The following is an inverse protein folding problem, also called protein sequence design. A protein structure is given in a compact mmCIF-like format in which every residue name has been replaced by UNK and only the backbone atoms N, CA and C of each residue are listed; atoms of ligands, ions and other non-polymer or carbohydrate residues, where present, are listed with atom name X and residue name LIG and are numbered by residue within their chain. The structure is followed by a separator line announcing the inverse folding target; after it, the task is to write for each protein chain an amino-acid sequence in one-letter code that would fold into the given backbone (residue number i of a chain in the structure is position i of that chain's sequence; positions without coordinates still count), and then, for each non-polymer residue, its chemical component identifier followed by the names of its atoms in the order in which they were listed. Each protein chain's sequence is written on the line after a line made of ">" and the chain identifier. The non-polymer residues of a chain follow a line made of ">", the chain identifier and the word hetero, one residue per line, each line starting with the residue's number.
data_IF_104237936160
#
_entry.id   IF_104237936160
#
_cell.length_a   1.000
_cell.length_b   1.000
_cell.length_c   1.000
_cell.angle_alpha   90.00
_cell.angle_beta   90.00
_cell.angle_gamma   90.00
#
_symmetry.space_group_name_H-M   'P 1'
#
loop_
_entity.id
_entity.type
_entity.pdbx_description
1 polymer ?
#
# COMPACT_ATOMS: atom_id res chain seq x y z
N UNK A 1 -13.09 32.18 87.17
CA UNK A 1 -12.13 31.78 86.78
C UNK A 1 -12.59 30.08 85.80
N UNK A 2 -12.87 29.41 86.33
CA UNK A 2 -13.31 28.17 85.57
C UNK A 2 -14.05 28.61 84.59
N UNK A 3 -15.13 29.10 84.23
CA UNK A 3 -15.98 28.91 83.06
C UNK A 3 -15.13 29.61 82.19
N UNK A 4 -13.94 30.04 82.70
CA UNK A 4 -12.54 30.53 81.36
C UNK A 4 -11.67 29.93 81.01
N UNK A 5 -11.61 28.91 81.83
CA UNK A 5 -10.79 27.69 81.53
C UNK A 5 -11.64 26.56 80.92
N UNK A 6 -13.11 26.46 80.70
CA UNK A 6 -13.56 25.97 80.19
C UNK A 6 -13.72 25.97 78.85
N UNK A 7 -13.82 27.34 78.68
CA UNK A 7 -13.71 28.00 76.63
C UNK A 7 -12.58 27.78 76.42
N UNK A 8 -11.65 28.00 77.22
CA UNK A 8 -10.28 28.09 76.38
C UNK A 8 -10.17 26.38 76.39
N UNK A 9 -10.48 25.76 76.96
CA UNK A 9 -10.43 24.00 76.61
C UNK A 9 -11.27 23.69 75.49
N UNK A 10 -12.15 24.20 75.53
CA UNK A 10 -13.04 23.99 74.95
C UNK A 10 -13.24 24.42 73.03
N UNK A 11 -12.25 25.62 72.93
CA UNK A 11 -11.84 26.11 72.12
C UNK A 11 -10.66 25.30 71.44
N UNK A 12 -9.73 24.98 71.88
CA UNK A 12 -8.33 24.44 71.70
C UNK A 12 -8.82 23.05 71.39
N UNK A 13 -9.84 22.44 71.94
CA UNK A 13 -10.52 20.90 71.62
C UNK A 13 -11.03 20.81 70.06
N UNK A 14 -11.73 22.68 69.59
CA UNK A 14 -12.78 22.70 68.34
C UNK A 14 -11.36 23.25 67.82
N UNK A 15 -10.47 23.86 67.72
CA UNK A 15 -9.09 24.22 66.80
C UNK A 15 -8.51 22.82 66.46
N UNK A 16 -8.33 21.95 67.55
CA UNK A 16 -7.18 20.62 67.35
C UNK A 16 -8.16 19.59 66.05
N UNK A 17 -9.86 19.78 66.50
CA UNK A 17 -10.35 18.91 65.44
C UNK A 17 -10.91 19.42 64.19
N UNK A 18 -10.80 20.69 64.45
CA UNK A 18 -10.60 21.59 62.80
C UNK A 18 -9.49 21.63 62.20
N UNK A 19 -8.36 21.45 62.60
CA UNK A 19 -6.59 21.17 62.20
C UNK A 19 -6.93 19.81 61.73
N UNK A 20 -6.91 18.61 62.54
CA UNK A 20 -7.34 17.39 61.76
C UNK A 20 -8.33 17.06 60.55
N UNK A 21 -9.14 17.64 60.66
CA UNK A 21 -9.88 17.12 59.44
C UNK A 21 -9.72 18.06 58.42
N UNK A 22 -8.90 19.48 58.65
CA UNK A 22 -8.02 20.26 57.34
C UNK A 22 -6.77 18.93 56.87
N UNK A 23 -6.00 18.43 57.72
CA UNK A 23 -5.03 17.95 57.62
C UNK A 23 -6.03 16.34 56.48
N UNK A 24 -6.56 16.11 57.19
CA UNK A 24 -7.15 15.06 56.70
C UNK A 24 -7.76 15.00 54.75
N UNK A 25 -8.49 16.12 54.88
CA UNK A 25 -8.75 16.61 53.67
C UNK A 25 -7.50 16.81 52.76
N UNK A 26 -6.52 17.64 52.87
CA UNK A 26 -5.21 18.02 52.11
C UNK A 26 -5.06 17.09 51.70
N UNK A 27 -4.95 15.67 52.48
CA UNK A 27 -3.84 14.62 52.21
C UNK A 27 -4.87 13.80 50.98
N UNK A 28 -6.39 13.63 51.26
CA UNK A 28 -7.04 13.40 50.51
C UNK A 28 -6.81 13.74 49.09
N UNK A 29 -7.13 15.55 49.10
CA UNK A 29 -6.92 16.30 47.70
C UNK A 29 -5.21 15.85 47.13
N UNK A 30 -4.33 15.65 48.07
CA UNK A 30 -3.23 15.50 47.55
C UNK A 30 -3.27 14.35 46.83
N UNK A 31 -3.53 13.07 47.59
CA UNK A 31 -3.74 11.69 47.05
C UNK A 31 -4.62 11.95 45.60
N UNK A 32 -5.59 11.99 45.63
CA UNK A 32 -6.43 12.36 43.90
C UNK A 32 -5.67 12.97 43.27
N UNK A 33 -5.03 13.97 43.78
CA UNK A 33 -4.41 14.79 42.57
C UNK A 33 -3.32 13.94 42.16
N UNK A 34 -2.55 13.53 43.02
CA UNK A 34 -1.21 12.61 42.27
C UNK A 34 -2.10 11.72 41.35
N UNK A 35 -2.73 11.04 42.12
CA UNK A 35 -3.17 9.39 40.86
C UNK A 35 -4.12 10.27 39.42
N UNK A 36 -4.46 11.67 39.57
CA UNK A 36 -5.05 11.70 38.37
C UNK A 36 -4.04 12.02 37.31
N UNK A 37 -3.11 13.03 38.02
CA UNK A 37 -1.53 13.24 37.08
C UNK A 37 -1.23 12.30 36.86
N UNK A 38 -0.91 10.68 37.33
CA UNK A 38 -0.27 9.92 37.25
C UNK A 38 -0.57 9.21 36.32
N UNK A 39 -2.27 8.98 36.20
CA UNK A 39 -3.36 8.68 35.24
C UNK A 39 -2.96 9.41 33.77
N UNK A 40 -2.57 10.51 33.91
CA UNK A 40 -2.62 11.43 33.03
C UNK A 40 -1.75 11.63 31.68
N UNK A 41 -0.58 11.17 32.78
CA UNK A 41 0.94 11.05 32.29
C UNK A 41 0.88 9.26 31.49
N UNK A 42 0.30 8.49 32.09
CA UNK A 42 0.57 7.47 31.30
C UNK A 42 -0.24 7.48 30.01
N UNK A 43 -1.52 8.15 30.43
CA UNK A 43 -2.59 7.78 28.76
C UNK A 43 -1.54 8.77 27.86
N UNK A 44 -0.88 9.92 28.33
CA UNK A 44 -0.47 10.61 27.12
C UNK A 44 1.11 9.73 26.59
N UNK A 45 1.07 9.37 27.74
CA UNK A 45 2.88 7.72 27.03
C UNK A 45 2.38 7.09 26.02
N UNK A 46 1.13 6.55 26.43
CA UNK A 46 0.41 5.84 25.12
C UNK A 46 -0.13 6.67 24.12
N UNK A 47 -0.67 7.81 24.25
CA UNK A 47 -0.81 8.23 22.83
C UNK A 47 0.47 8.69 21.80
N UNK A 48 1.41 9.16 22.61
CA UNK A 48 2.89 9.60 22.19
C UNK A 48 3.48 7.95 21.56
N UNK A 49 3.11 7.20 22.49
CA UNK A 49 3.66 5.95 21.47
C UNK A 49 2.76 5.34 20.17
N UNK A 50 1.45 5.82 20.00
CA UNK A 50 0.73 5.92 19.05
C UNK A 50 0.90 6.78 18.08
N UNK A 51 1.17 8.00 18.03
CA UNK A 51 1.60 8.96 17.18
C UNK A 51 3.16 8.45 16.61
N UNK A 52 4.22 8.25 17.81
CA UNK A 52 5.52 7.51 17.10
C UNK A 52 5.47 6.58 16.13
N UNK A 53 4.68 5.74 16.35
CA UNK A 53 3.97 4.63 15.45
C UNK A 53 3.89 5.19 13.95
N UNK A 54 2.51 5.90 14.07
CA UNK A 54 2.22 6.70 12.91
C UNK A 54 3.29 7.49 12.02
N UNK A 55 4.03 8.15 12.77
CA UNK A 55 4.72 8.99 12.40
C UNK A 55 5.52 7.68 11.49
N UNK A 56 6.45 6.64 11.97
CA UNK A 56 7.28 5.78 11.43
C UNK A 56 6.50 5.18 10.17
N UNK A 57 5.22 4.67 9.95
CA UNK A 57 4.52 3.96 9.12
C UNK A 57 4.19 5.59 7.90
N UNK A 58 4.58 6.36 8.25
CA UNK A 58 4.23 7.79 7.30
C UNK A 58 5.55 7.55 6.66
N UNK A 59 6.93 7.62 7.48
CA UNK A 59 7.75 7.55 7.00
C UNK A 59 8.00 7.23 5.74
N UNK A 60 7.85 5.40 6.10
CA UNK A 60 8.11 4.26 5.49
C UNK A 60 7.49 4.48 4.23
N UNK A 61 5.81 4.89 4.46
CA UNK A 61 4.96 4.84 3.13
C UNK A 61 5.47 6.30 2.32
N UNK A 62 6.38 7.16 2.81
CA UNK A 62 6.39 8.04 1.86
C UNK A 62 8.04 7.76 1.05
N UNK A 63 8.60 6.79 1.71
CA UNK A 63 9.64 6.51 0.92
C UNK A 63 9.24 4.94 0.18
N UNK A 64 8.09 4.51 -0.12
CA UNK A 64 7.98 3.68 -0.91
C UNK A 64 7.54 4.41 -1.49
N UNK A 65 6.25 5.53 -1.66
CA UNK A 65 5.47 6.20 -2.71
C UNK A 65 6.75 6.69 -3.79
N UNK A 66 8.15 7.44 -3.30
CA UNK A 66 9.01 8.22 -4.07
C UNK A 66 9.75 6.80 -4.72
N UNK A 67 10.28 5.81 -4.20
CA UNK A 67 10.50 4.32 -4.92
C UNK A 67 9.69 4.25 -6.30
N UNK A 68 8.22 4.27 -5.74
CA UNK A 68 7.43 4.12 -6.97
C UNK A 68 7.26 5.06 -8.04
N UNK A 69 7.25 5.81 -7.64
CA UNK A 69 7.85 7.46 -8.63
C UNK A 69 8.63 7.17 -9.47
N UNK A 70 9.97 6.77 -9.49
CA UNK A 70 11.31 6.64 -9.61
C UNK A 70 11.10 5.11 -10.37
N UNK A 71 10.65 4.43 -10.11
CA UNK A 71 9.99 2.88 -10.59
C UNK A 71 9.00 3.10 -11.95
N UNK A 72 7.75 4.04 -11.89
CA UNK A 72 6.95 4.60 -13.04
C UNK A 72 7.91 5.83 -13.36
N UNK A 73 8.56 6.79 -13.49
CA UNK A 73 9.09 8.02 -14.02
C UNK A 73 10.00 7.04 -15.45
N UNK A 74 10.59 6.01 -15.33
CA UNK A 74 11.91 5.01 -16.34
C UNK A 74 11.00 3.75 -16.61
N UNK A 75 11.13 4.34 -18.24
CA UNK A 75 10.65 3.02 -19.59
C UNK A 75 11.60 1.24 -18.78
N UNK A 76 12.44 1.67 -18.43
CA UNK A 76 13.53 0.21 -18.27
C UNK A 76 13.10 -0.21 -16.90
N UNK A 77 12.84 0.44 -15.53
CA UNK A 77 12.61 0.44 -14.50
C UNK A 77 10.75 -0.62 -14.39
N UNK A 78 10.09 0.18 -15.11
CA UNK A 78 9.12 -0.06 -15.32
C UNK A 78 8.78 -1.74 -16.22
N UNK A 79 9.41 -1.92 -17.06
CA UNK A 79 9.34 -3.26 -17.69
C UNK A 79 10.25 -4.04 -16.61
N UNK A 80 11.32 -3.65 -16.13
CA UNK A 80 11.48 -4.77 -14.68
C UNK A 80 10.77 -5.00 -13.82
N UNK A 81 10.18 -3.67 -13.42
CA UNK A 81 8.53 -3.89 -12.58
C UNK A 81 7.41 -4.94 -12.68
N UNK A 82 7.14 -4.92 -14.02
CA UNK A 82 6.04 -6.20 -14.73
C UNK A 82 6.66 -7.11 -14.61
N UNK A 83 7.87 -7.58 -15.11
CA UNK A 83 8.70 -8.41 -14.73
C UNK A 83 9.45 -9.63 -13.63
N UNK A 84 9.22 -8.44 -12.29
CA UNK A 84 9.14 -8.93 -11.27
C UNK A 84 7.65 -9.66 -10.75
N UNK A 85 7.21 -9.06 -10.99
CA UNK A 85 5.28 -9.24 -10.84
C UNK A 85 4.68 -10.64 -11.26
N UNK A 86 4.91 -10.61 -12.94
CA UNK A 86 4.43 -11.28 -13.07
C UNK A 86 5.08 -12.96 -12.81
N UNK A 87 6.60 -12.54 -12.84
CA UNK A 87 7.34 -13.72 -12.03
C UNK A 87 7.09 -14.14 -10.55
N UNK A 88 6.35 -13.42 -9.69
CA UNK A 88 6.07 -13.60 -8.46
C UNK A 88 4.88 -14.53 -8.59
N UNK A 89 3.67 -13.76 -9.29
CA UNK A 89 2.38 -14.43 -9.16
C UNK A 89 2.36 -16.05 -10.20
N UNK A 90 3.46 -16.00 -11.35
CA UNK A 90 3.41 -17.51 -12.31
C UNK A 90 4.48 -18.55 -11.00
N UNK A 91 5.31 -18.01 -10.42
CA UNK A 91 5.78 -18.52 -9.08
C UNK A 91 5.48 -19.25 -8.06
N UNK A 92 4.20 -18.78 -7.97
CA UNK A 92 3.40 -18.98 -6.60
C UNK A 92 1.92 -19.88 -6.94
N UNK A 93 1.92 -19.71 -8.37
CA UNK A 93 0.11 -20.12 -9.05
C UNK A 93 0.56 -21.52 -9.76
N UNK A 94 1.99 -22.06 -10.09
CA UNK A 94 2.09 -23.07 -10.88
C UNK A 94 3.71 -23.89 -10.17
N UNK A 95 3.61 -24.88 -10.59
CA UNK A 95 4.59 -25.98 -9.81
C UNK A 95 5.89 -25.37 -11.08
N UNK A 96 7.33 -25.39 -10.82
CA UNK A 96 8.40 -25.08 -10.84
C UNK A 96 9.02 -25.49 -12.52
N UNK A 97 8.39 -26.86 -12.79
CA UNK A 97 8.46 -27.40 -14.25
C UNK A 97 7.51 -27.39 -15.01
N UNK A 98 6.07 -26.28 -14.63
CA UNK A 98 5.20 -25.95 -15.86
C UNK A 98 5.46 -24.77 -16.63
N UNK A 99 6.62 -24.19 -16.18
CA UNK A 99 6.59 -22.53 -17.14
C UNK A 99 8.47 -22.70 -16.77
N UNK A 100 8.82 -22.01 -18.07
CA UNK A 100 10.18 -20.88 -17.94
C UNK A 100 10.09 -19.82 -17.88
N UNK A 101 11.20 -19.02 -17.41
CA UNK A 101 11.02 -17.45 -17.86
C UNK A 101 12.22 -17.14 -18.10
N UNK A 102 12.31 -15.96 -18.74
CA UNK A 102 12.80 -15.42 -19.62
C UNK A 102 13.62 -16.68 -20.54
N UNK A 103 12.63 -16.97 -21.51
CA UNK A 103 12.48 -18.44 -22.45
C UNK A 103 13.19 -17.70 -23.87
N UNK A 104 14.32 -18.16 -24.67
CA UNK A 104 14.61 -17.52 -25.74
C UNK A 104 14.20 -18.74 -26.69
N UNK A 105 13.17 -18.07 -27.67
CA UNK A 105 12.12 -19.09 -28.84
C UNK A 105 13.13 -18.95 -30.23
N UNK A 106 12.77 -20.16 -30.68
CA UNK A 106 13.44 -20.74 -31.65
C UNK A 106 13.85 -19.72 -32.97
N UNK A 107 13.13 -18.02 -32.82
CA UNK A 107 13.16 -17.18 -33.66
C UNK A 107 14.54 -16.41 -33.20
N UNK A 108 14.63 -16.68 -31.65
CA UNK A 108 16.32 -15.87 -30.96
C UNK A 108 15.69 -14.63 -30.22
N UNK A 109 13.76 -14.54 -30.06
CA UNK A 109 13.26 -13.68 -29.31
C UNK A 109 13.07 -13.85 -27.96
N UNK A 110 13.20 -12.75 -26.65
CA UNK A 110 12.68 -13.40 -25.53
C UNK A 110 11.85 -13.12 -25.05
N UNK A 111 10.84 -14.42 -24.44
CA UNK A 111 9.54 -13.83 -23.71
C UNK A 111 10.13 -14.16 -22.39
N UNK A 112 8.93 -13.30 -21.45
CA UNK A 112 9.57 -12.66 -20.13
C UNK A 112 8.73 -14.46 -19.42
N UNK A 113 7.94 -15.26 -20.19
CA UNK A 113 7.45 -16.29 -19.13
C UNK A 113 7.08 -17.18 -20.65
N UNK A 114 7.29 -18.71 -20.31
CA UNK A 114 6.65 -19.36 -21.23
C UNK A 114 6.15 -20.60 -20.69
N UNK A 115 4.67 -20.86 -20.17
CA UNK A 115 4.13 -21.61 -19.79
C UNK A 115 3.62 -22.96 -20.56
N UNK A 116 4.39 -24.40 -20.42
CA UNK A 116 4.75 -25.53 -20.99
C UNK A 116 3.06 -26.34 -20.84
N UNK A 117 2.52 -26.14 -21.86
CA UNK A 117 1.37 -26.98 -22.23
C UNK A 117 1.26 -28.12 -23.16
N UNK A 118 0.96 -29.43 -23.18
CA UNK A 118 0.44 -30.38 -24.20
C UNK A 118 0.15 -29.84 -25.46
N UNK A 119 0.90 -30.32 -26.57
CA UNK A 119 0.38 -30.11 -27.85
C UNK A 119 -0.66 -30.68 -28.25
N UNK A 120 -2.28 -30.62 -28.90
CA UNK A 120 -2.67 -28.98 -28.59
C UNK A 120 -2.83 -28.63 -27.37
N UNK A 121 -3.24 -27.04 -27.05
CA UNK A 121 -2.52 -26.29 -28.17
C UNK A 121 -1.15 -25.89 -28.23
N UNK A 122 -0.30 -26.70 -27.53
CA UNK A 122 1.11 -26.18 -27.34
C UNK A 122 1.77 -24.82 -25.94
N UNK A 123 2.96 -24.80 -25.89
CA UNK A 123 3.55 -23.84 -25.00
C UNK A 123 2.66 -22.45 -25.23
N UNK A 124 2.45 -21.44 -24.19
CA UNK A 124 2.08 -20.03 -24.22
C UNK A 124 2.82 -19.62 -23.68
N UNK A 125 2.91 -18.38 -24.50
CA UNK A 125 4.04 -17.08 -24.27
C UNK A 125 3.51 -15.88 -23.22
N UNK A 126 3.79 -15.38 -22.13
CA UNK A 126 3.28 -14.49 -21.40
C UNK A 126 4.25 -13.22 -21.81
N UNK A 127 3.88 -12.20 -22.27
CA UNK A 127 4.94 -11.07 -21.84
C UNK A 127 4.30 -9.87 -21.03
N UNK A 128 4.86 -9.02 -20.49
CA UNK A 128 4.15 -8.01 -19.48
C UNK A 128 4.57 -6.97 -20.33
N UNK A 129 3.43 -5.99 -20.35
CA UNK A 129 3.29 -4.65 -21.14
C UNK A 129 2.62 -3.26 -20.13
N UNK A 130 3.31 -2.43 -19.76
CA UNK A 130 2.54 -1.55 -19.11
C UNK A 130 2.86 -0.04 -19.85
N UNK A 131 1.14 0.23 -20.34
CA UNK A 131 1.34 1.09 -21.09
C UNK A 131 0.87 2.54 -20.09
N UNK A 132 1.55 3.02 -19.28
CA UNK A 132 1.65 4.14 -18.19
C UNK A 132 1.34 5.48 -19.00
N UNK A 133 2.08 5.49 -19.87
CA UNK A 133 1.64 6.79 -20.54
C UNK A 133 0.68 7.52 -21.18
N UNK A 134 -0.30 6.17 -21.80
CA UNK A 134 -1.43 6.42 -22.67
C UNK A 134 -2.12 6.47 -21.35
N UNK A 135 -2.40 5.11 -20.05
CA UNK A 135 -3.34 5.29 -19.06
C UNK A 135 -3.19 6.58 -18.36
N UNK A 136 -2.30 6.98 -17.79
CA UNK A 136 -1.93 8.91 -17.22
C UNK A 136 -2.72 9.79 -18.13
N UNK A 137 -2.17 9.85 -19.54
CA UNK A 137 -3.11 10.87 -20.26
C UNK A 137 -4.13 10.54 -20.34
N UNK A 138 -5.36 9.34 -19.97
CA UNK A 138 -6.46 9.30 -19.89
C UNK A 138 -7.04 9.94 -18.32
N UNK A 139 -6.31 9.45 -17.68
CA UNK A 139 -6.46 10.22 -15.83
C UNK A 139 -6.51 10.99 -15.92
N UNK A 140 -5.29 11.92 -16.36
CA UNK A 140 -5.55 13.47 -16.33
C UNK A 140 -6.28 14.22 -17.28
N UNK A 141 -6.82 13.82 -18.14
CA UNK A 141 -8.01 14.27 -19.60
C UNK A 141 -9.57 14.95 -18.17
N UNK A 142 -9.65 16.04 -18.29
CA UNK A 142 -10.08 16.59 -18.14
C UNK A 142 -11.50 17.27 -18.84
N UNK A 143 -11.59 17.15 -19.88
CA UNK A 143 -12.51 17.59 -21.17
C UNK A 143 -12.77 16.71 -21.73
N UNK A 144 -14.69 16.35 -22.21
CA UNK A 144 -14.87 15.69 -23.13
C UNK A 144 -14.24 14.81 -24.17
N UNK A 145 -13.21 16.25 -24.91
CA UNK A 145 -12.41 16.24 -25.92
C UNK A 145 -10.82 14.97 -25.51
N UNK A 146 -10.66 16.25 -24.49
CA UNK A 146 -9.13 15.04 -23.86
C UNK A 146 -9.43 13.50 -23.34
N UNK A 147 -10.59 13.43 -23.20
CA UNK A 147 -10.91 11.84 -22.78
C UNK A 147 -11.14 11.53 -23.52
N UNK A 148 -11.67 11.63 -24.69
CA UNK A 148 -11.81 11.12 -26.18
C UNK A 148 -10.51 10.35 -26.97
N UNK A 149 -9.52 11.50 -26.99
CA UNK A 149 -8.38 11.80 -27.52
C UNK A 149 -7.43 10.66 -26.52
N UNK A 150 -7.66 11.14 -25.30
CA UNK A 150 -6.66 9.91 -24.72
C UNK A 150 -6.86 8.79 -24.69
N UNK A 151 -8.60 8.32 -24.56
CA UNK A 151 -8.98 6.95 -24.75
C UNK A 151 -8.32 6.31 -26.32
N UNK A 152 -8.47 7.25 -27.43
CA UNK A 152 -7.82 6.60 -28.77
C UNK A 152 -6.78 6.37 -28.50
N UNK A 153 -5.56 6.86 -27.87
CA UNK A 153 -4.13 7.10 -27.63
C UNK A 153 -3.98 5.66 -26.76
N UNK A 154 -4.48 5.26 -25.87
CA UNK A 154 -4.96 4.30 -24.98
C UNK A 154 -5.08 2.72 -25.73
N UNK A 155 -6.19 3.16 -26.82
CA UNK A 155 -6.40 2.14 -27.86
C UNK A 155 -4.90 1.66 -28.99
N UNK A 156 -4.94 2.88 -29.10
CA UNK A 156 -3.63 2.52 -30.08
C UNK A 156 -2.44 1.83 -29.66
N UNK A 157 -2.05 2.35 -28.46
CA UNK A 157 -0.69 1.76 -27.59
C UNK A 157 -0.68 0.14 -27.22
N UNK A 158 -2.18 -0.15 -27.28
CA UNK A 158 -2.70 -1.77 -26.80
C UNK A 158 -2.43 -2.52 -27.64
N UNK A 159 -3.33 -1.77 -29.11
CA UNK A 159 -3.20 -2.79 -30.39
C UNK A 159 -1.60 -2.69 -30.64
N UNK A 160 -0.72 -1.96 -30.70
CA UNK A 160 0.65 -1.88 -31.00
C UNK A 160 0.90 -2.52 -30.04
N UNK A 161 0.94 -3.30 -28.73
CA UNK A 161 1.52 -3.85 -28.19
C UNK A 161 1.10 -5.99 -28.13
N UNK A 162 -0.35 -5.66 -28.55
CA UNK A 162 -0.79 -6.78 -29.27
C UNK A 162 0.19 -7.55 -30.21
N UNK A 163 -0.28 -6.21 -31.38
CA UNK A 163 0.58 -6.84 -32.12
C UNK A 163 2.16 -6.47 -32.52
N UNK A 164 3.00 -6.14 -31.52
CA UNK A 164 4.03 -6.65 -31.44
C UNK A 164 4.52 -8.31 -30.47
N UNK A 165 3.57 -8.85 -29.91
CA UNK A 165 3.63 -9.53 -29.02
C UNK A 165 3.09 -11.13 -30.06
N UNK A 166 1.86 -10.98 -31.02
CA UNK A 166 1.74 -11.69 -31.90
C UNK A 166 2.78 -12.13 -33.08
N UNK A 167 3.68 -10.93 -33.69
CA UNK A 167 4.52 -10.79 -34.34
C UNK A 167 5.79 -11.58 -33.63
N UNK A 168 5.98 -11.52 -32.51
CA UNK A 168 7.44 -12.05 -31.89
C UNK A 168 6.74 -13.12 -31.34
N UNK A 169 6.01 -13.87 -30.66
CA UNK A 169 6.11 -15.22 -29.83
C UNK A 169 4.94 -15.90 -30.54
N UNK A 170 4.14 -16.15 -31.66
CA UNK A 170 3.42 -16.72 -32.17
C UNK A 170 4.22 -17.30 -33.29
N UNK A 171 4.75 -18.46 -33.13
CA UNK A 171 5.83 -19.22 -34.12
C UNK A 171 4.53 -20.79 -34.19
N UNK A 172 4.42 -20.62 -35.46
CA UNK A 172 4.03 -22.21 -35.90
C UNK A 172 4.39 -23.54 -35.44
N UNK A 173 4.53 -24.56 -35.50
CA UNK A 173 4.53 -25.39 -34.70
C UNK A 173 5.65 -25.57 -33.03
N UNK A 174 5.68 -24.58 -32.40
CA UNK A 174 6.78 -24.17 -31.74
C UNK A 174 5.79 -23.46 -30.22
N UNK A 175 4.78 -22.28 -30.65
CA UNK A 175 4.18 -22.31 -29.58
C UNK A 175 2.32 -22.38 -30.00
N UNK A 176 1.56 -22.36 -28.97
CA UNK A 176 0.32 -21.89 -29.42
C UNK A 176 -0.03 -20.52 -30.31
N UNK A 177 -1.39 -20.69 -30.92
CA UNK A 177 -1.70 -19.58 -31.60
C UNK A 177 -2.26 -18.44 -31.14
N UNK A 178 -2.03 -18.79 -29.78
CA UNK A 178 -2.63 -17.14 -29.02
C UNK A 178 -1.10 -17.19 -27.91
N UNK A 179 -1.12 -15.79 -27.08
CA UNK A 179 -0.01 -15.22 -25.99
C UNK A 179 -0.78 -14.83 -25.14
N UNK A 180 -0.40 -14.32 -24.31
CA UNK A 180 -1.05 -13.88 -23.18
C UNK A 180 0.08 -12.12 -23.33
N UNK A 181 -0.51 -11.08 -22.79
CA UNK A 181 -0.70 -9.75 -22.59
C UNK A 181 -0.91 -9.67 -20.93
N UNK A 182 0.41 -9.85 -20.04
CA UNK A 182 0.15 -9.49 -18.37
C UNK A 182 0.57 -7.82 -18.23
N UNK A 183 -0.64 -7.55 -17.74
CA UNK A 183 -0.63 -6.03 -17.07
C UNK A 183 -0.63 -5.81 -15.90
N UNK A 184 0.88 -5.34 -15.06
CA UNK A 184 0.77 -5.30 -13.81
C UNK A 184 0.46 -4.04 -13.40
N UNK A 185 -1.11 -3.92 -13.77
CA UNK A 185 -1.95 -3.04 -12.64
C UNK A 185 -3.55 -3.16 -12.92
N UNK A 186 -3.93 -3.51 -12.10
CA UNK A 186 -5.72 -4.04 -12.04
C UNK A 186 -6.25 -2.58 -12.84
N UNK A 187 -5.66 -1.14 -12.13
CA UNK A 187 -6.58 -0.03 -12.92
C UNK A 187 -6.43 0.31 -14.24
N UNK A 188 -4.92 -0.19 -14.51
CA UNK A 188 -4.93 -0.21 -16.53
C UNK A 188 -5.74 -1.52 -17.09
N UNK A 189 -6.25 -2.66 -16.32
CA UNK A 189 -6.66 -3.62 -16.95
C UNK A 189 -8.49 -3.27 -16.72
N UNK A 190 -9.16 -2.73 -15.92
CA UNK A 190 -9.87 -2.08 -15.60
C UNK A 190 -10.55 -1.45 -16.29
N UNK A 191 -9.84 -0.29 -16.75
CA UNK A 191 -9.94 0.68 -17.68
C UNK A 191 -10.24 0.39 -19.16
N UNK A 192 -9.14 -0.63 -19.25
CA UNK A 192 -9.12 -1.44 -20.96
C UNK A 192 -10.66 -2.51 -20.54
N UNK A 193 -10.89 -2.98 -19.96
CA UNK A 193 -12.24 -3.21 -20.05
C UNK A 193 -13.55 -2.76 -20.32
N UNK A 194 -13.31 -1.44 -19.44
CA UNK A 194 -14.53 -0.52 -19.56
C UNK A 194 -14.60 0.15 -20.63
N UNK A 195 -13.40 0.29 -21.82
CA UNK A 195 -13.81 1.19 -22.49
C UNK A 195 -13.22 0.11 -24.08
N UNK A 196 -12.96 -1.21 -23.83
CA UNK A 196 -12.70 -1.49 -25.39
C UNK A 196 -13.27 -3.33 -24.70
N UNK A 197 -14.52 -3.30 -24.97
CA UNK A 197 -15.17 -4.56 -25.08
C UNK A 197 -14.58 -5.38 -26.89
#
# INVERSE_FOLDING_TARGET
>A
QRQMQDRLHENAMKSARALSDLQERMNETLTGSTVKTTKSLTELQERLATIDKAQANIEKLSGDVLSLQDILSNKQTRGAFGEIQLNDIVSKALPKDSYTLQATLSNGKRADCLIHLPNPPGPIVIDSKFPLEAYEALRRAKTEYEVKDAARAMRVAVKSHIQAITTKYIIEGETADGALMFLPSEAVYAELHANFP
#
